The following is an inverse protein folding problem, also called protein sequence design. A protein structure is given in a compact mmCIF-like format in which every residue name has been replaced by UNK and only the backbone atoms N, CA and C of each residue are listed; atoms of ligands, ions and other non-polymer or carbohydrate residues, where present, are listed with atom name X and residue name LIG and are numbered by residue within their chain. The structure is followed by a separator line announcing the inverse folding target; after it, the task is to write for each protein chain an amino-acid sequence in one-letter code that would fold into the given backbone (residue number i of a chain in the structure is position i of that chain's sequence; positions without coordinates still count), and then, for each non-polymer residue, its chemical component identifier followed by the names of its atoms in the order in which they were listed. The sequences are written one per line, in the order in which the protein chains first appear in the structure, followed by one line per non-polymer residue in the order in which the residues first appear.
data_IF_328585522905
#
_entry.id   IF_328585522905
#
_cell.length_a   1.000
_cell.length_b   1.000
_cell.length_c   1.000
_cell.angle_alpha   90.00
_cell.angle_beta   90.00
_cell.angle_gamma   90.00
#
_symmetry.space_group_name_H-M   'P 1'
#
loop_
_entity.id
_entity.type
_entity.pdbx_description
1 polymer ?
#
# COMPACT_ATOMS: atom_id res chain seq x y z
N UNK A 1 -7.66 -11.93 33.12
CA UNK A 1 -6.87 -10.31 32.66
C UNK A 1 -6.94 -9.65 31.16
N UNK A 2 -7.87 -9.06 30.72
CA UNK A 2 -7.95 -9.18 29.64
C UNK A 2 -6.71 -8.41 28.85
N UNK A 3 -6.08 -8.38 27.64
CA UNK A 3 -4.96 -7.08 27.12
C UNK A 3 -5.27 -6.02 27.00
N UNK A 4 -4.78 -4.34 27.85
CA UNK A 4 -5.25 -3.58 27.44
C UNK A 4 -4.13 -3.03 26.09
N UNK A 5 -5.15 -3.26 24.42
CA UNK A 5 -4.16 -2.59 23.86
C UNK A 5 -3.69 -1.40 23.65
N UNK A 6 -2.56 -0.84 23.47
CA UNK A 6 -2.12 0.44 23.41
C UNK A 6 -1.80 1.35 22.06
N UNK A 7 -1.91 2.38 21.67
CA UNK A 7 -2.10 3.01 20.21
C UNK A 7 -0.39 3.54 20.07
N UNK A 8 0.00 3.73 19.38
CA UNK A 8 1.57 4.34 18.78
C UNK A 8 1.40 5.49 19.05
N UNK A 9 2.03 5.81 18.76
CA UNK A 9 2.60 7.94 18.91
C UNK A 9 2.86 8.20 17.63
N UNK A 10 2.00 9.40 17.15
CA UNK A 10 1.49 9.89 15.90
C UNK A 10 2.55 11.22 15.70
N UNK A 11 3.67 11.34 14.81
CA UNK A 11 4.78 12.47 14.46
C UNK A 11 4.00 12.85 12.85
N UNK A 12 3.31 12.32 12.52
CA UNK A 12 2.80 12.81 11.06
C UNK A 12 3.98 12.26 9.89
N UNK A 13 4.23 11.11 10.06
CA UNK A 13 5.67 10.40 9.33
C UNK A 13 4.70 9.53 8.35
N UNK A 14 3.86 9.21 8.73
CA UNK A 14 3.22 7.78 8.23
C UNK A 14 1.32 8.48 7.99
N UNK A 15 0.67 7.88 6.67
CA UNK A 15 -0.70 8.21 6.37
C UNK A 15 -1.47 8.43 8.20
N UNK A 16 -2.21 9.95 7.61
CA UNK A 16 -3.40 9.29 9.35
C UNK A 16 -3.93 8.68 8.72
N UNK A 17 -4.56 8.22 7.65
CA UNK A 17 -5.77 7.45 7.62
C UNK A 17 -5.23 5.70 8.18
N UNK A 18 -4.18 5.53 8.14
CA UNK A 18 -3.61 4.40 8.47
C UNK A 18 -3.30 4.13 9.74
N UNK A 19 -3.24 5.36 10.34
CA UNK A 19 -2.84 5.80 11.86
C UNK A 19 -4.31 5.68 12.52
N UNK A 20 -5.63 6.26 11.97
CA UNK A 20 -6.54 6.45 12.71
C UNK A 20 -7.48 5.05 12.55
N UNK A 21 -7.31 4.27 11.49
CA UNK A 21 -7.90 2.86 11.76
C UNK A 21 -7.01 2.44 12.73
N UNK A 22 -6.12 2.07 13.11
CA UNK A 22 -5.64 1.61 13.74
C UNK A 22 -5.90 1.79 15.06
N UNK A 23 -5.79 3.53 15.47
CA UNK A 23 -6.07 3.88 16.79
C UNK A 23 -7.77 3.28 16.98
N UNK A 24 -8.80 3.68 15.68
CA UNK A 24 -9.74 2.98 16.01
C UNK A 24 -10.48 1.76 16.51
N UNK A 25 -9.33 0.67 15.96
CA UNK A 25 -9.23 -0.79 16.14
C UNK A 25 -8.99 -0.70 17.57
N UNK A 26 -8.44 -0.20 18.11
CA UNK A 26 -7.56 -0.03 19.53
C UNK A 26 -8.23 0.54 20.46
N UNK A 27 -8.87 1.06 20.45
CA UNK A 27 -10.36 2.08 21.07
C UNK A 27 -11.53 1.03 21.05
N UNK A 28 -11.74 0.56 20.31
CA UNK A 28 -13.09 -0.25 19.88
C UNK A 28 -12.81 -1.51 21.05
N UNK A 29 -11.77 -2.02 20.86
CA UNK A 29 -10.98 -3.16 21.90
C UNK A 29 -11.08 -2.45 23.21
N UNK A 30 -10.85 -1.98 23.44
CA UNK A 30 -10.69 -1.35 25.12
C UNK A 30 -12.14 -0.42 25.34
N UNK A 31 -13.06 -0.82 24.22
CA UNK A 31 -14.08 0.36 24.90
C UNK A 31 -13.88 1.19 25.55
N UNK A 32 -13.39 2.44 24.79
CA UNK A 32 -13.03 3.70 24.93
C UNK A 32 -14.24 4.56 24.73
N UNK A 33 -15.39 5.15 25.33
CA UNK A 33 -15.43 6.46 25.28
C UNK A 33 -15.29 7.44 24.67
N UNK A 34 -15.60 8.57 23.66
CA UNK A 34 -15.22 9.37 22.98
C UNK A 34 -14.64 10.63 23.97
N UNK A 35 -14.47 10.50 25.39
CA UNK A 35 -13.62 11.76 25.73
C UNK A 35 -12.64 10.91 26.07
N UNK A 36 -12.54 10.04 26.60
CA UNK A 36 -11.58 8.87 26.53
C UNK A 36 -10.04 9.14 25.28
N UNK A 37 -11.13 8.65 24.16
CA UNK A 37 -10.62 8.03 22.62
C UNK A 37 -9.64 9.94 22.59
N UNK A 38 -10.43 11.00 22.83
CA UNK A 38 -9.95 12.32 22.53
C UNK A 38 -8.68 12.21 23.33
N UNK A 39 -8.93 12.08 24.59
CA UNK A 39 -7.77 12.29 25.76
C UNK A 39 -6.25 11.66 25.14
N UNK A 40 -6.94 10.17 25.04
CA UNK A 40 -5.42 9.27 24.59
C UNK A 40 -5.09 9.87 23.60
N UNK A 41 -5.84 10.04 22.36
CA UNK A 41 -5.06 10.75 20.93
C UNK A 41 -4.57 11.83 20.74
N UNK A 42 -5.05 12.57 21.73
CA UNK A 42 -3.78 13.70 22.27
C UNK A 42 -2.60 13.56 22.74
N UNK A 43 -2.73 12.62 23.56
CA UNK A 43 -1.62 11.92 24.32
C UNK A 43 -0.62 11.40 23.46
N UNK A 44 -1.21 10.64 22.24
CA UNK A 44 0.17 10.05 21.60
C UNK A 44 0.54 11.05 20.50
N UNK A 45 0.19 12.53 20.29
CA UNK A 45 0.79 13.22 19.19
C UNK A 45 1.88 13.64 19.92
N UNK A 46 3.20 13.30 18.85
CA UNK A 46 4.67 13.63 19.40
C UNK A 46 4.77 14.97 18.19
N UNK A 47 6.31 15.22 18.19
CA UNK A 47 6.59 16.48 17.29
C UNK A 47 5.80 17.47 16.83
N UNK A 48 5.64 16.66 15.32
CA UNK A 48 5.04 18.34 14.45
C UNK A 48 3.45 18.10 14.70
N UNK A 49 3.23 17.08 15.16
CA UNK A 49 1.66 16.37 15.40
C UNK A 49 1.07 17.15 16.71
N UNK A 50 2.11 17.16 17.76
CA UNK A 50 1.93 17.91 19.03
C UNK A 50 1.02 19.15 18.67
N UNK A 51 2.13 19.73 17.93
CA UNK A 51 1.97 21.20 17.69
C UNK A 51 0.48 21.56 17.09
N UNK A 52 -0.42 20.95 16.64
CA UNK A 52 -1.87 21.21 16.70
C UNK A 52 -2.86 21.11 18.04
N UNK A 53 -1.92 21.02 19.03
CA UNK A 53 -2.86 20.89 20.10
C UNK A 53 -3.18 22.51 20.91
N UNK A 54 -1.40 23.53 20.21
CA UNK A 54 -1.49 24.75 20.69
C UNK A 54 -2.53 25.52 20.14
N UNK A 55 -2.84 25.23 19.34
CA UNK A 55 -4.39 25.58 17.88
C UNK A 55 -5.69 26.12 18.89
N UNK A 56 -5.83 24.88 20.03
CA UNK A 56 -7.17 24.23 20.03
C UNK A 56 -7.30 24.99 21.40
N UNK A 57 -8.13 26.53 21.40
CA UNK A 57 -8.53 26.94 22.73
C UNK A 57 -9.47 26.78 23.73
N UNK A 58 -9.82 25.32 23.64
CA UNK A 58 -10.46 24.51 24.87
C UNK A 58 -10.18 22.96 25.43
N UNK A 59 -9.11 22.63 25.23
CA UNK A 59 -8.78 21.55 25.36
C UNK A 59 -9.29 20.76 26.40
N UNK A 60 -10.05 20.98 27.33
CA UNK A 60 -10.62 20.43 28.66
C UNK A 60 -11.69 19.53 27.66
N UNK A 61 -12.82 20.79 27.22
CA UNK A 61 -13.81 20.08 26.59
C UNK A 61 -13.60 19.37 24.51
N UNK A 62 -12.48 19.48 24.76
CA UNK A 62 -12.16 19.22 23.27
C UNK A 62 -12.86 18.06 22.63
N UNK A 63 -13.58 17.92 21.53
CA UNK A 63 -14.17 16.69 21.42
C UNK A 63 -13.19 15.78 19.98
N UNK A 64 -13.90 14.75 19.82
CA UNK A 64 -12.73 13.64 18.95
C UNK A 64 -12.61 13.93 17.52
N UNK A 65 -13.79 14.34 17.44
CA UNK A 65 -13.73 14.98 15.81
C UNK A 65 -13.21 16.14 15.16
N UNK A 66 -13.13 16.95 16.43
CA UNK A 66 -12.77 18.67 16.18
C UNK A 66 -11.18 18.26 16.34
N UNK A 67 -10.40 17.14 17.44
CA UNK A 67 -9.18 17.15 17.16
C UNK A 67 -8.63 16.25 15.74
N UNK A 68 -9.27 14.97 15.09
CA UNK A 68 -9.67 14.49 14.18
C UNK A 68 -9.43 15.80 13.04
N UNK A 69 -9.94 16.27 12.98
CA UNK A 69 -10.43 17.23 11.71
C UNK A 69 -9.23 18.36 11.79
N UNK A 70 -8.88 18.31 12.88
CA UNK A 70 -7.50 19.36 12.46
C UNK A 70 -5.98 18.52 12.14
N UNK A 71 -6.24 17.06 12.44
CA UNK A 71 -5.65 16.51 11.77
C UNK A 71 -5.17 15.99 10.45
N UNK A 72 -6.13 15.92 9.77
CA UNK A 72 -6.96 16.07 8.68
C UNK A 72 -7.03 17.18 8.12
N UNK A 73 -6.41 18.47 8.17
CA UNK A 73 -6.39 19.85 7.60
C UNK A 73 -5.13 19.86 7.68
N UNK A 74 -4.08 19.17 8.19
CA UNK A 74 -2.50 18.90 8.37
C UNK A 74 -1.97 17.88 8.15
N UNK A 75 -2.66 16.47 7.99
CA UNK A 75 -1.63 15.72 7.90
C UNK A 75 -2.48 14.60 6.61
N UNK A 76 -4.06 15.29 6.54
CA UNK A 76 -4.86 14.44 5.77
C UNK A 76 -4.11 14.86 4.66
N UNK A 77 -3.98 13.21 3.91
CA UNK A 77 -3.76 13.09 2.34
C UNK A 77 -4.99 13.58 1.84
N UNK A 78 -5.20 14.76 1.20
CA UNK A 78 -5.71 15.43 0.01
C UNK A 78 -5.62 14.42 -1.34
N UNK A 79 -5.54 13.33 -1.23
CA UNK A 79 -5.29 12.56 -2.36
C UNK A 79 -6.83 12.29 -2.66
N UNK A 80 -6.64 13.12 -3.96
CA UNK A 80 -8.39 12.80 -4.87
C UNK A 80 -8.53 11.36 -5.14
N UNK A 81 -9.29 10.96 -5.23
CA UNK A 81 -9.80 9.77 -6.00
C UNK A 81 -9.39 9.74 -7.36
N UNK A 82 -9.14 10.81 -8.29
CA UNK A 82 -8.19 10.70 -9.34
C UNK A 82 -7.06 10.94 -9.01
N UNK A 83 -6.05 11.59 -8.15
CA UNK A 83 -4.80 11.09 -7.69
C UNK A 83 -4.29 9.64 -7.70
N UNK A 84 -5.25 8.95 -6.82
CA UNK A 84 -5.07 7.29 -6.73
C UNK A 84 -5.53 6.47 -8.18
N UNK A 85 -6.28 6.79 -8.64
CA UNK A 85 -5.91 6.75 -10.32
C UNK A 85 -4.71 6.66 -10.89
N UNK A 86 -4.46 7.70 -11.28
CA UNK A 86 -3.29 8.42 -11.66
C UNK A 86 -1.82 7.35 -10.81
N UNK A 87 -1.79 7.22 -10.05
CA UNK A 87 -0.91 6.10 -8.95
C UNK A 87 -1.61 5.30 -9.44
N UNK A 88 -2.37 4.33 -9.49
CA UNK A 88 -2.36 3.07 -9.48
C UNK A 88 -2.17 2.73 -11.34
N UNK A 89 -2.81 3.70 -12.25
CA UNK A 89 -2.42 3.59 -13.19
C UNK A 89 -1.13 3.75 -14.08
N UNK A 90 -0.01 4.49 -13.29
CA UNK A 90 1.05 4.64 -13.20
C UNK A 90 1.83 3.98 -12.48
N UNK A 91 1.77 2.91 -11.80
CA UNK A 91 2.10 2.25 -11.18
C UNK A 91 3.30 1.21 -12.00
N UNK A 92 4.32 1.37 -11.89
CA UNK A 92 5.55 0.23 -11.95
C UNK A 92 6.32 -0.55 -11.32
N UNK A 93 6.89 -1.32 -11.78
CA UNK A 93 7.51 -2.59 -10.47
C UNK A 93 9.00 -1.31 -10.52
N UNK A 94 9.57 -1.04 -9.22
CA UNK A 94 10.79 -0.58 -9.17
C UNK A 94 12.15 -1.70 -9.27
N UNK A 95 13.16 -1.14 -9.92
CA UNK A 95 14.62 -1.61 -9.70
C UNK A 95 14.57 -2.26 -8.42
N UNK A 96 14.71 -3.57 -8.20
CA UNK A 96 15.47 -4.41 -7.03
C UNK A 96 13.79 -4.55 -5.80
N UNK A 97 12.56 -4.33 -6.40
CA UNK A 97 11.72 -4.05 -5.84
C UNK A 97 11.24 -5.64 -5.89
N UNK A 98 10.63 -6.14 -4.98
CA UNK A 98 10.11 -7.57 -4.24
C UNK A 98 8.58 -7.82 -5.59
N UNK A 99 8.74 -8.47 -6.06
CA UNK A 99 7.02 -9.27 -6.74
C UNK A 99 5.86 -8.84 -5.09
N UNK A 100 6.16 -9.91 -4.62
CA UNK A 100 4.86 -9.21 -3.19
C UNK A 100 5.21 -7.85 -2.77
N UNK A 101 6.08 -6.59 -2.69
CA UNK A 101 5.77 -5.35 -2.61
C UNK A 101 4.75 -4.89 -3.26
N UNK A 102 5.50 -5.15 -4.56
CA UNK A 102 4.52 -4.54 -5.65
C UNK A 102 3.15 -5.32 -5.91
N UNK A 103 2.81 -6.01 -5.63
CA UNK A 103 1.34 -6.56 -5.66
C UNK A 103 0.90 -6.08 -4.43
N UNK A 104 0.99 -5.87 -2.87
CA UNK A 104 0.78 -5.09 -1.99
C UNK A 104 0.01 -3.73 -2.19
N UNK A 105 1.25 -3.08 -3.16
CA UNK A 105 0.82 -2.07 -3.05
C UNK A 105 -0.07 -1.51 -4.70
N UNK A 106 -0.25 -2.34 -5.17
CA UNK A 106 -1.17 -2.72 -6.22
C UNK A 106 -2.81 -2.96 -5.85
N UNK A 107 -2.50 -3.90 -4.69
CA UNK A 107 -3.74 -4.23 -4.14
C UNK A 107 -4.46 -3.05 -3.33
N UNK A 108 -3.11 -2.00 -2.45
CA UNK A 108 -3.98 -1.39 -1.84
C UNK A 108 -4.41 -0.08 -2.42
N UNK A 109 -3.41 0.46 -3.23
CA UNK A 109 -3.73 1.60 -4.71
C UNK A 109 -5.33 1.01 -4.99
N UNK A 110 -5.48 -0.09 -5.33
CA UNK A 110 -6.62 -0.41 -6.21
C UNK A 110 -8.16 -0.31 -5.44
N UNK A 111 -7.82 -0.54 -3.74
CA UNK A 111 -9.43 0.05 -3.31
C UNK A 111 -9.44 1.70 -3.01
N UNK A 112 -8.21 2.17 -3.17
CA UNK A 112 -8.72 3.93 -3.04
C UNK A 112 -9.10 3.74 -4.51
N UNK A 113 -8.55 3.80 -5.41
CA UNK A 113 -8.61 4.21 -6.75
C UNK A 113 -10.31 3.71 -7.23
N UNK A 114 -10.52 2.36 -6.92
CA UNK A 114 -11.47 2.37 -6.96
C UNK A 114 -12.72 1.45 -5.94
N UNK A 115 -13.26 2.03 -4.84
CA UNK A 115 -14.13 1.93 -3.94
C UNK A 115 -15.23 1.23 -4.37
N UNK A 116 -15.48 1.93 -5.32
CA UNK A 116 -17.05 1.69 -6.35
C UNK A 116 -17.35 0.11 -6.81
N UNK A 117 -16.47 -0.51 -7.05
CA UNK A 117 -16.23 -1.48 -8.00
C UNK A 117 -16.26 -2.94 -6.63
N UNK A 118 -16.69 -3.69 -7.17
CA UNK A 118 -17.05 -5.02 -6.58
C UNK A 118 -15.78 -5.80 -6.27
N UNK A 119 -15.24 -6.83 -5.26
CA UNK A 119 -13.93 -7.31 -5.49
C UNK A 119 -13.62 -8.01 -5.98
N UNK A 120 -14.79 -8.79 -6.93
CA UNK A 120 -14.34 -9.29 -8.32
C UNK A 120 -14.09 -8.70 -9.46
N UNK A 121 -14.70 -7.16 -9.87
CA UNK A 121 -14.22 -6.58 -10.46
C UNK A 121 -12.77 -6.09 -10.38
N UNK A 122 -12.29 -5.41 -9.40
CA UNK A 122 -11.73 -5.43 -8.31
C UNK A 122 -10.31 -6.02 -8.80
N UNK A 123 -9.87 -7.29 -8.28
CA UNK A 123 -9.43 -8.40 -8.89
C UNK A 123 -8.48 -8.11 -10.11
N UNK A 124 -9.85 -8.56 -11.07
CA UNK A 124 -9.64 -8.37 -12.61
C UNK A 124 -8.52 -6.56 -13.13
N UNK A 125 -8.45 -6.17 -12.43
CA UNK A 125 -8.26 -4.81 -12.55
C UNK A 125 -7.19 -4.99 -11.85
N UNK A 126 -7.27 -5.00 -11.10
CA UNK A 126 -5.76 -5.55 -9.84
C UNK A 126 -4.54 -6.43 -10.70
N UNK A 127 -5.35 -7.59 -11.16
CA UNK A 127 -4.12 -8.58 -12.06
C UNK A 127 -4.08 -7.94 -13.07
N UNK A 128 -4.66 -7.16 -14.15
CA UNK A 128 -4.15 -6.52 -15.48
C UNK A 128 -2.89 -5.24 -15.10
N UNK A 129 -3.29 -4.89 -13.65
CA UNK A 129 -2.29 -3.64 -13.65
C UNK A 129 -1.12 -4.04 -12.96
N UNK A 130 -1.22 -5.13 -12.50
CA UNK A 130 0.30 -5.74 -11.64
C UNK A 130 1.20 -6.51 -12.89
N UNK A 131 0.53 -7.72 -13.58
CA UNK A 131 0.87 -7.61 -15.26
C UNK A 131 1.61 -6.68 -15.76
N UNK A 132 0.69 -5.33 -16.44
CA UNK A 132 1.30 -4.26 -16.98
C UNK A 132 2.56 -3.56 -15.96
N UNK A 133 2.20 -3.82 -15.40
CA UNK A 133 3.29 -3.10 -13.96
C UNK A 133 5.30 -3.83 -13.90
N UNK A 134 4.83 -5.12 -14.14
CA UNK A 134 6.34 -5.95 -14.10
C UNK A 134 7.37 -5.49 -14.29
N UNK A 135 7.92 -5.38 -13.99
CA UNK A 135 9.42 -4.71 -14.81
C UNK A 135 10.31 -5.95 -15.90
N UNK A 136 10.32 -7.40 -15.35
CA UNK A 136 10.87 -8.06 -16.31
C UNK A 136 9.47 -8.43 -17.17
N UNK A 137 10.23 -8.23 -18.63
CA UNK A 137 9.31 -8.27 -19.70
C UNK A 137 9.29 -9.59 -20.01
N UNK A 138 9.83 -10.70 -19.98
CA UNK A 138 9.58 -12.19 -19.87
C UNK A 138 8.83 -12.72 -18.97
N UNK A 139 9.01 -12.15 -17.71
CA UNK A 139 8.02 -12.74 -16.33
C UNK A 139 6.00 -12.00 -16.90
N UNK A 140 6.03 -10.97 -17.34
CA UNK A 140 5.12 -10.27 -18.06
C UNK A 140 4.65 -11.08 -19.11
N UNK A 141 5.28 -11.11 -20.33
CA UNK A 141 4.89 -11.93 -21.66
C UNK A 141 4.12 -13.17 -21.26
N UNK A 142 4.91 -13.99 -20.12
CA UNK A 142 4.53 -15.47 -20.03
C UNK A 142 3.30 -15.14 -19.45
N UNK A 143 2.64 -13.68 -18.55
CA UNK A 143 1.52 -14.21 -17.85
C UNK A 143 0.61 -13.58 -18.30
N UNK A 144 0.78 -12.77 -19.59
CA UNK A 144 -0.44 -12.51 -20.62
C UNK A 144 -0.70 -13.89 -21.41
N UNK A 145 0.21 -14.56 -21.90
CA UNK A 145 -0.19 -15.85 -22.81
C UNK A 145 -0.75 -16.67 -22.03
N UNK A 146 -0.55 -16.82 -20.56
CA UNK A 146 -1.78 -17.88 -19.91
C UNK A 146 -2.37 -16.99 -19.51
N UNK A 147 -3.05 -16.26 -19.51
CA UNK A 147 -4.18 -15.60 -19.59
C UNK A 147 -4.83 -15.13 -18.09
N UNK A 148 -3.60 -15.14 -16.96
CA UNK A 148 -3.99 -14.98 -15.72
C UNK A 148 -4.56 -13.34 -15.38
N UNK A 149 -5.66 -13.33 -15.24
CA UNK A 149 -6.63 -12.17 -14.57
C UNK A 149 -6.81 -11.97 -13.08
N UNK A 150 -6.42 -12.99 -12.17
CA UNK A 150 -6.61 -12.10 -10.63
C UNK A 150 -5.11 -11.98 -10.15
N UNK A 151 -4.87 -11.30 -9.08
CA UNK A 151 -3.79 -10.41 -8.49
C UNK A 151 -2.99 -11.69 -8.03
N UNK A 152 -3.85 -12.55 -7.27
CA UNK A 152 -2.83 -13.31 -6.54
C UNK A 152 -2.80 -14.36 -6.97
N UNK A 153 -3.41 -15.09 -8.03
CA UNK A 153 -2.72 -15.76 -9.32
C UNK A 153 -1.67 -15.66 -9.93
N UNK A 154 -1.66 -13.99 -10.35
CA UNK A 154 -0.81 -13.41 -11.28
C UNK A 154 0.72 -13.68 -10.22
N UNK A 155 0.33 -13.04 -9.00
CA UNK A 155 1.66 -12.81 -8.08
C UNK A 155 2.55 -14.19 -7.74
N UNK A 156 1.63 -15.18 -7.29
CA UNK A 156 2.20 -16.67 -7.24
C UNK A 156 2.96 -17.16 -8.21
N UNK A 157 2.32 -16.62 -9.39
CA UNK A 157 3.40 -17.17 -11.02
C UNK A 157 3.91 -16.37 -10.77
N UNK A 158 4.18 -14.95 -11.26
CA UNK A 158 5.06 -14.28 -11.41
C UNK A 158 6.58 -14.60 -10.68
N UNK A 159 6.21 -15.31 -8.95
CA UNK A 159 7.52 -15.79 -8.36
C UNK A 159 7.81 -16.62 -8.49
N UNK A 160 6.94 -17.82 -9.39
CA UNK A 160 7.49 -19.09 -9.60
C UNK A 160 8.32 -18.85 -11.17
N UNK A 161 7.96 -18.39 -11.55
CA UNK A 161 8.87 -17.97 -13.08
C UNK A 161 10.12 -17.29 -12.98
N UNK A 162 9.81 -15.95 -11.90
CA UNK A 162 11.28 -15.15 -11.69
C UNK A 162 12.49 -15.75 -10.83
N UNK A 163 11.73 -16.85 -10.36
CA UNK A 163 12.70 -18.11 -9.31
C UNK A 163 13.24 -19.09 -10.18
N UNK A 164 13.02 -19.05 -11.46
CA UNK A 164 13.50 -19.37 -12.56
C UNK A 164 12.89 -21.58 -12.65
N UNK A 165 12.02 -21.51 -12.03
CA UNK A 165 11.47 -22.77 -11.42
C UNK A 165 11.14 -23.73 -13.05
N UNK A 166 10.69 -22.99 -13.86
CA UNK A 166 9.42 -23.61 -14.80
C UNK A 166 10.00 -23.73 -16.23
N UNK A 167 11.36 -22.77 -16.51
CA UNK A 167 11.56 -22.99 -18.21
C UNK A 167 12.59 -22.31 -18.19
N UNK A 168 14.00 -23.02 -18.19
CA UNK A 168 15.48 -22.86 -18.89
C UNK A 168 15.43 -22.83 -20.71
N UNK A 169 14.41 -23.69 -21.05
CA UNK A 169 14.05 -23.48 -22.91
C UNK A 169 13.63 -22.49 -23.21
N UNK A 170 12.43 -21.48 -22.68
CA UNK A 170 11.71 -20.56 -23.04
C UNK A 170 12.66 -19.13 -22.72
N UNK A 171 12.95 -19.18 -21.42
CA UNK A 171 14.01 -18.11 -21.17
C UNK A 171 15.63 -18.01 -22.39
N UNK A 172 16.01 -19.01 -22.68
CA UNK A 172 17.10 -19.26 -23.49
C UNK A 172 16.48 -18.76 -25.05
N UNK A 173 15.19 -18.96 -25.37
CA UNK A 173 14.85 -18.84 -26.81
C UNK A 173 14.26 -17.34 -26.82
N UNK A 174 13.83 -16.68 -25.85
CA UNK A 174 13.27 -15.23 -25.36
C UNK A 174 15.07 -14.29 -25.52
N UNK A 175 16.04 -14.83 -24.36
CA UNK A 175 17.23 -14.11 -24.89
C UNK A 175 17.55 -14.29 -26.27
N UNK A 176 17.44 -15.20 -26.95
CA UNK A 176 18.07 -15.18 -28.64
C UNK A 176 17.27 -14.77 -29.43
N UNK A 177 15.83 -14.18 -29.29
CA UNK A 177 15.20 -13.50 -30.24
C UNK A 177 15.12 -11.92 -29.77
N UNK A 178 15.25 -11.60 -28.66
CA UNK A 178 15.08 -9.97 -28.50
C UNK A 178 17.33 -9.52 -27.88
N UNK A 179 17.44 -9.08 -29.18
CA UNK A 179 18.87 -8.99 -29.87
C UNK A 179 19.07 -7.98 -28.79
N UNK A 180 18.27 -7.73 -27.47
CA UNK A 180 19.48 -6.42 -26.50
C UNK A 180 20.14 -7.44 -25.15
N UNK A 181 22.05 -7.79 -25.33
CA UNK A 181 22.71 -7.53 -24.72
C UNK A 181 22.63 -6.43 -23.59
N UNK A 182 22.00 -7.23 -22.43
CA UNK A 182 21.72 -6.61 -21.22
C UNK A 182 22.45 -7.55 -20.27
N UNK A 183 23.86 -7.91 -20.51
CA UNK A 183 24.42 -8.09 -19.24
C UNK A 183 25.92 -8.89 -19.21
N UNK A 184 26.58 -8.06 -19.59
CA UNK A 184 28.46 -8.02 -19.42
C UNK A 184 28.45 -7.02 -17.89
N UNK A 185 28.62 -7.61 -16.69
CA UNK A 185 28.95 -6.64 -15.70
C UNK A 185 28.73 -7.67 -14.38
N UNK A 186 29.38 -9.31 -14.27
CA UNK A 186 29.84 -9.64 -12.65
C UNK A 186 31.50 -9.89 -13.08
N UNK A 187 32.12 -9.02 -12.90
CA UNK A 187 33.52 -9.77 -12.43
C UNK A 187 33.58 -10.15 -11.06
N UNK A 188 33.99 -10.86 -10.66
CA UNK A 188 34.48 -11.61 -9.92
C UNK A 188 35.44 -13.16 -10.21
N UNK A 189 36.43 -12.90 -10.70
CA UNK A 189 37.95 -13.73 -9.91
C UNK A 189 38.37 -14.11 -11.19
#
# INVERSE_FOLDING_TARGET
MGVKLKPDIYEGNVPLREYLAQFNLIARANRWEDDTRTAILASCLRGRARAILENIKNLENLQFEELKSKLEMRFGETQTLQSYYSQFTNRRQKFGESIASLGSDIERLSQSAYPECSDTVRDKIMGAQFISALFDGFVKRTLQIEGVTSLRVAIERAKSVNSGAILPEFKKRWELLDGSNFFYGIGHK
#
